data_IF_113397109516
#
_entry.id   IF_113397109516
#
_cell.length_a   1.000
_cell.length_b   1.000
_cell.length_c   1.000
_cell.angle_alpha   90.00
_cell.angle_beta   90.00
_cell.angle_gamma   90.00
#
_symmetry.space_group_name_H-M   'P 1'
#
loop_
_entity.id
_entity.type
_entity.pdbx_description
1 polymer ?
#
# COMPACT_ATOMS: atom_id res chain seq x y z
N UNK A 1 45.38 3.99 1.95
CA UNK A 1 44.14 3.73 1.90
C UNK A 1 42.98 4.64 0.93
N UNK A 2 42.92 4.17 -0.11
CA UNK A 2 42.12 4.90 -1.01
C UNK A 2 40.86 4.72 -1.04
N UNK A 3 39.63 5.47 -0.64
CA UNK A 3 38.26 5.11 -0.56
C UNK A 3 37.31 6.36 -1.20
N UNK A 4 36.32 5.74 -2.21
CA UNK A 4 35.05 6.21 -3.17
C UNK A 4 34.37 6.12 -2.43
N UNK A 5 33.21 7.40 -2.41
CA UNK A 5 31.90 6.84 -2.20
C UNK A 5 31.07 7.31 -3.10
N UNK A 6 30.02 6.50 -3.92
CA UNK A 6 29.06 7.10 -4.68
C UNK A 6 27.32 7.17 -4.83
N UNK A 7 26.71 8.01 -4.70
CA UNK A 7 25.44 7.66 -4.52
C UNK A 7 24.45 8.11 -5.87
N UNK A 8 23.82 6.98 -6.29
CA UNK A 8 22.24 7.07 -6.75
C UNK A 8 21.00 7.56 -6.41
N UNK A 9 20.95 8.44 -6.50
CA UNK A 9 19.55 8.96 -5.90
C UNK A 9 18.82 9.68 -6.98
N UNK A 10 17.67 9.04 -7.32
CA UNK A 10 16.58 9.76 -8.85
C UNK A 10 15.14 9.02 -8.16
N UNK A 11 14.22 9.90 -8.30
CA UNK A 11 12.55 10.14 -7.95
C UNK A 11 12.22 9.15 -8.54
N UNK A 12 12.32 9.64 -9.81
CA UNK A 12 11.18 9.01 -11.04
C UNK A 12 11.84 7.23 -11.26
N UNK A 13 13.22 6.90 -11.16
CA UNK A 13 13.32 5.38 -11.31
C UNK A 13 12.91 4.96 -9.70
N UNK A 14 13.40 5.36 -8.52
CA UNK A 14 13.53 5.24 -7.30
C UNK A 14 14.37 4.56 -6.54
N UNK A 15 15.31 5.03 -7.42
CA UNK A 15 16.54 4.58 -7.23
C UNK A 15 17.44 5.02 -5.90
N UNK A 16 18.00 4.71 -5.37
CA UNK A 16 18.16 5.40 -4.01
C UNK A 16 19.28 4.59 -2.95
N UNK A 17 20.61 4.01 -3.94
CA UNK A 17 21.43 3.74 -3.33
C UNK A 17 23.07 4.12 -3.24
N UNK A 18 23.39 3.28 -2.47
CA UNK A 18 25.24 4.08 -2.23
C UNK A 18 25.89 2.92 -2.92
N UNK A 19 26.99 2.83 -3.33
CA UNK A 19 28.48 2.13 -3.63
C UNK A 19 29.95 2.76 -3.48
N UNK A 20 30.33 1.94 -2.26
CA UNK A 20 31.58 2.33 -1.74
C UNK A 20 32.51 1.34 -2.33
N UNK A 21 33.82 2.14 -2.76
CA UNK A 21 35.02 1.33 -3.17
C UNK A 21 36.19 1.20 -1.75
N UNK A 22 37.01 0.65 -1.09
CA UNK A 22 38.02 0.72 -0.61
C UNK A 22 39.06 0.37 -0.78
N UNK A 23 40.25 0.73 -1.51
CA UNK A 23 41.31 -0.21 -1.30
C UNK A 23 42.62 -0.17 -0.18
N UNK A 24 42.97 -1.18 -0.01
CA UNK A 24 43.83 -1.26 0.80
C UNK A 24 45.22 -2.29 0.59
N UNK A 25 46.31 -2.01 0.53
CA UNK A 25 47.30 -2.72 -0.23
C UNK A 25 46.86 -3.31 -1.68
N UNK A 26 46.70 -4.52 -1.62
CA UNK A 26 46.47 -5.66 -2.99
C UNK A 26 44.55 -5.90 -2.43
N UNK A 27 43.47 -5.61 -1.80
CA UNK A 27 42.35 -5.81 -0.61
C UNK A 27 41.54 -4.20 -1.33
N UNK A 28 40.66 -5.07 -2.54
CA UNK A 28 39.82 -3.82 -2.53
C UNK A 28 38.21 -4.55 -2.18
N UNK A 29 38.16 -3.68 -1.22
CA UNK A 29 36.47 -3.91 -0.28
C UNK A 29 35.48 -2.98 -1.12
N UNK A 30 34.41 -3.64 -1.30
CA UNK A 30 33.30 -3.31 -2.14
C UNK A 30 31.97 -3.46 -1.34
N UNK A 31 31.55 -1.60 -0.81
CA UNK A 31 30.36 -2.14 0.29
C UNK A 31 29.34 -1.34 -1.07
N UNK A 32 28.02 -2.13 -0.81
CA UNK A 32 26.77 -1.43 -1.82
C UNK A 32 25.22 -1.67 -0.94
N UNK A 33 24.66 -0.78 -1.35
CA UNK A 33 22.96 -0.87 -0.99
C UNK A 33 22.37 0.17 -1.05
N UNK A 34 21.34 0.62 -0.10
CA UNK A 34 20.24 1.26 0.10
C UNK A 34 20.92 2.49 0.88
N UNK A 35 21.06 3.68 0.54
CA UNK A 35 21.84 4.73 1.22
C UNK A 35 20.77 4.85 2.56
N UNK A 36 21.73 4.91 3.87
CA UNK A 36 21.22 4.85 4.97
C UNK A 36 20.96 3.64 5.78
N UNK A 37 21.45 2.27 5.13
CA UNK A 37 21.80 1.08 5.84
C UNK A 37 23.09 0.61 5.76
N UNK A 38 23.76 -0.46 6.02
CA UNK A 38 24.90 -1.24 6.20
C UNK A 38 25.03 -1.51 4.58
N UNK A 39 24.07 -2.18 3.97
CA UNK A 39 24.57 -2.64 2.64
C UNK A 39 24.85 -4.02 2.75
N UNK A 40 25.70 -4.60 1.68
CA UNK A 40 26.16 -5.57 1.50
C UNK A 40 27.78 -5.75 1.38
N UNK A 41 28.56 -6.06 1.70
CA UNK A 41 30.10 -6.13 1.67
C UNK A 41 30.59 -7.09 0.27
N UNK A 42 31.11 -6.93 -0.42
CA UNK A 42 32.57 -8.27 -1.42
C UNK A 42 34.12 -7.57 -0.70
N UNK A 43 34.13 -8.46 -0.92
CA UNK A 43 36.08 -8.35 -0.73
C UNK A 43 36.82 -9.29 -2.09
N UNK A 44 37.27 -8.31 -2.91
CA UNK A 44 38.30 -9.30 -4.02
C UNK A 44 40.05 -9.06 -3.44
N UNK A 45 40.31 -9.76 -3.28
CA UNK A 45 42.03 -9.86 -3.32
C UNK A 45 42.81 -10.05 -4.72
N UNK A 46 43.76 -9.03 -5.17
CA UNK A 46 45.04 -8.66 -6.21
C UNK A 46 46.35 -9.63 -6.16
N UNK A 47 47.11 -9.45 -7.19
CA UNK A 47 48.15 -10.64 -6.87
C UNK A 47 49.05 -9.00 -6.45
N UNK A 48 48.80 -7.68 -6.79
CA UNK A 48 49.48 -6.32 -6.81
C UNK A 48 48.55 -5.29 -5.68
N UNK A 49 48.97 -4.02 -4.97
CA UNK A 49 47.94 -2.89 -5.15
C UNK A 49 47.70 -2.55 -5.91
N UNK A 50 48.34 -2.12 -7.41
CA UNK A 50 48.55 -1.53 -8.71
C UNK A 50 47.09 -2.60 -9.27
N UNK A 51 46.64 -3.33 -9.29
CA UNK A 51 45.91 -3.82 -9.99
C UNK A 51 44.39 -4.54 -8.98
N UNK A 52 44.93 -3.28 -7.90
CA UNK A 52 43.53 -3.44 -7.14
C UNK A 52 42.95 -2.11 -7.18
N UNK A 53 44.00 -0.75 -7.28
CA UNK A 53 43.76 0.20 -7.99
C UNK A 53 42.82 0.42 -9.57
N UNK A 54 43.49 -0.20 -10.36
CA UNK A 54 43.01 -0.49 -11.59
C UNK A 54 41.58 -1.08 -11.50
N UNK A 55 41.34 -1.95 -10.73
CA UNK A 55 40.29 -2.80 -11.06
C UNK A 55 38.99 -1.92 -9.77
N UNK A 56 39.67 -1.12 -9.13
CA UNK A 56 38.17 -0.21 -8.42
C UNK A 56 38.34 0.60 -9.38
N UNK A 57 39.31 1.33 -9.81
CA UNK A 57 38.67 2.64 -10.79
C UNK A 57 37.89 2.19 -11.84
N UNK A 58 38.36 1.07 -12.96
CA UNK A 58 37.56 0.42 -13.73
C UNK A 58 36.05 0.30 -12.82
N UNK A 59 35.35 -0.06 -11.85
CA UNK A 59 34.31 -0.09 -11.41
C UNK A 59 33.73 1.06 -10.74
N UNK A 60 34.31 2.17 -10.54
CA UNK A 60 34.18 3.81 -10.94
C UNK A 60 33.69 4.18 -11.56
N UNK A 61 34.45 3.83 -13.01
CA UNK A 61 34.12 4.65 -14.64
C UNK A 61 32.80 3.60 -14.98
N UNK A 62 32.45 2.64 -14.71
CA UNK A 62 31.19 1.92 -14.73
C UNK A 62 30.32 2.09 -13.89
N UNK A 63 30.18 2.90 -12.73
CA UNK A 63 29.23 3.36 -12.08
C UNK A 63 28.64 4.24 -12.44
N UNK A 64 29.92 5.37 -12.69
CA UNK A 64 29.57 6.70 -13.07
C UNK A 64 28.83 7.09 -14.83
N UNK A 65 29.28 5.70 -15.11
CA UNK A 65 28.21 5.73 -16.74
C UNK A 65 26.42 5.42 -16.21
N UNK A 66 26.43 4.01 -15.06
CA UNK A 66 25.01 4.33 -14.13
C UNK A 66 24.64 5.22 -13.61
N UNK A 67 24.94 6.61 -13.90
CA UNK A 67 24.73 7.86 -12.94
C UNK A 67 25.37 7.69 -11.60
N UNK A 68 26.05 7.33 -11.31
CA UNK A 68 26.32 7.59 -9.51
C UNK A 68 27.31 8.57 -9.43
N UNK A 69 27.41 9.90 -9.20
CA UNK A 69 27.78 11.09 -8.42
C UNK A 69 29.10 10.43 -6.92
N UNK A 70 29.80 11.60 -7.08
CA UNK A 70 30.79 11.22 -5.73
C UNK A 70 30.00 12.40 -4.66
N UNK A 71 30.33 11.42 -3.61
CA UNK A 71 29.44 11.79 -2.41
C UNK A 71 29.82 11.75 -0.69
N UNK A 72 29.17 12.18 -0.18
CA UNK A 72 30.45 12.07 0.91
C UNK A 72 29.06 10.93 1.91
N UNK A 73 29.49 10.17 2.94
CA UNK A 73 28.67 8.80 3.51
C UNK A 73 27.86 9.71 4.87
N UNK A 74 26.37 9.36 4.82
CA UNK A 74 25.79 10.03 6.13
C UNK A 74 24.79 11.43 5.75
N UNK A 75 25.57 12.03 4.41
CA UNK A 75 24.72 13.47 4.60
C UNK A 75 23.77 13.32 3.71
N UNK A 76 23.01 12.45 2.73
CA UNK A 76 22.05 11.81 2.35
C UNK A 76 21.35 11.28 2.67
N UNK A 77 19.18 11.73 3.49
CA UNK A 77 18.85 11.00 4.04
C UNK A 77 18.41 9.83 3.62
N UNK A 78 18.03 8.87 4.39
CA UNK A 78 17.46 7.40 3.79
C UNK A 78 16.05 7.60 3.14
N UNK A 79 15.94 7.48 2.46
CA UNK A 79 14.71 7.46 1.71
C UNK A 79 13.61 5.92 2.18
N UNK A 80 12.60 5.68 2.24
CA UNK A 80 10.88 4.92 2.45
C UNK A 80 10.98 4.04 0.97
N UNK A 81 10.83 2.83 0.76
CA UNK A 81 11.03 2.44 -0.17
C UNK A 81 9.12 2.18 -1.15
N UNK A 82 9.06 2.81 -2.13
CA UNK A 82 7.33 2.12 -2.98
C UNK A 82 6.74 1.05 -2.06
N UNK A 83 7.37 0.25 -1.49
CA UNK A 83 6.55 -1.01 -0.96
C UNK A 83 6.42 -0.52 0.29
N UNK A 84 7.00 -0.10 1.19
CA UNK A 84 7.40 0.18 2.57
C UNK A 84 5.90 1.62 2.63
N UNK A 85 6.00 2.82 1.79
CA UNK A 85 5.24 3.42 1.88
C UNK A 85 3.65 2.89 1.49
N UNK A 86 3.48 1.99 0.76
CA UNK A 86 2.52 1.06 0.22
C UNK A 86 2.24 0.62 1.51
N UNK A 87 2.71 -0.31 1.96
CA UNK A 87 2.60 -1.37 2.84
C UNK A 87 1.93 -0.19 4.07
N UNK A 88 2.31 0.95 4.03
CA UNK A 88 2.12 2.10 5.37
C UNK A 88 0.71 2.57 5.07
N UNK A 89 0.71 3.11 3.61
CA UNK A 89 -0.81 3.66 3.15
C UNK A 89 -2.33 2.53 3.22
N UNK A 90 -1.66 1.64 3.19
CA UNK A 90 -2.73 0.17 3.61
C UNK A 90 -3.35 0.16 4.73
N UNK A 91 -1.79 0.02 5.74
CA UNK A 91 -2.13 0.03 7.22
C UNK A 91 -2.80 1.40 7.90
N UNK A 92 -3.03 2.31 7.04
CA UNK A 92 -3.17 3.27 7.27
C UNK A 92 -4.58 3.52 7.07
N UNK A 93 -5.15 3.08 5.80
CA UNK A 93 -6.82 3.05 5.36
C UNK A 93 -7.56 2.17 6.49
N UNK A 94 -6.77 0.81 6.65
CA UNK A 94 -7.11 0.44 7.37
C UNK A 94 -7.67 0.74 9.03
N UNK A 95 -6.79 1.39 9.39
CA UNK A 95 -6.92 2.26 10.74
C UNK A 95 -8.34 3.11 10.43
N UNK A 96 -8.15 3.68 9.27
CA UNK A 96 -9.02 4.63 9.51
C UNK A 96 -10.62 4.55 9.48
N UNK A 97 -10.69 3.31 8.50
CA UNK A 97 -11.79 2.27 8.04
C UNK A 97 -12.54 1.49 9.10
N UNK A 98 -11.49 1.30 10.06
CA UNK A 98 -11.70 0.29 11.86
C UNK A 98 -12.30 1.39 12.35
N UNK A 99 -12.11 2.66 12.23
CA UNK A 99 -12.30 3.71 13.10
C UNK A 99 -11.54 3.59 14.30
N UNK A 100 -12.19 3.06 15.78
CA UNK A 100 -11.52 2.84 17.23
C UNK A 100 -10.89 1.45 17.58
N UNK A 101 -11.66 0.64 16.23
CA UNK A 101 -11.58 -0.49 16.36
C UNK A 101 -9.59 -1.14 15.75
N UNK A 102 -8.71 -0.63 16.42
CA UNK A 102 -7.23 -0.71 15.89
C UNK A 102 -7.07 -2.64 15.87
N UNK A 103 -7.41 -3.07 16.71
CA UNK A 103 -7.38 -4.61 17.05
C UNK A 103 -7.80 -5.38 15.45
N UNK A 104 -9.16 -4.93 15.20
CA UNK A 104 -9.36 -5.29 13.79
C UNK A 104 -8.48 -5.07 13.03
N UNK A 105 -8.26 -3.61 13.06
CA UNK A 105 -7.54 -3.04 11.91
C UNK A 105 -5.84 -3.69 11.72
N UNK A 106 -5.14 -3.81 12.71
CA UNK A 106 -4.02 -4.76 12.79
C UNK A 106 -4.38 -5.98 12.17
N UNK A 107 -5.39 -6.82 12.48
CA UNK A 107 -5.86 -8.37 12.00
C UNK A 107 -6.34 -8.25 10.75
N UNK A 108 -6.89 -7.23 9.73
CA UNK A 108 -7.07 -7.33 8.32
C UNK A 108 -5.68 -6.54 7.59
N UNK A 109 -4.76 -5.81 8.25
CA UNK A 109 -3.55 -5.92 7.71
C UNK A 109 -2.79 -6.81 7.64
N UNK A 110 -2.67 -7.77 8.65
CA UNK A 110 -2.40 -9.31 8.92
C UNK A 110 -2.78 -10.20 7.31
N UNK A 111 -4.06 -10.25 7.63
CA UNK A 111 -4.76 -11.10 6.22
C UNK A 111 -4.40 -10.01 5.03
N UNK A 112 -3.95 -9.22 4.84
CA UNK A 112 -3.96 -8.30 3.48
C UNK A 112 -2.47 -8.87 3.38
N UNK A 113 -1.18 -9.07 4.23
CA UNK A 113 -0.34 -9.16 4.17
C UNK A 113 -0.25 -10.93 3.55
N UNK A 114 -1.11 -11.54 3.86
CA UNK A 114 -0.98 -13.21 3.72
C UNK A 114 -1.65 -13.27 1.94
N UNK A 115 -2.68 -12.63 1.80
CA UNK A 115 -3.02 -12.56 0.28
C UNK A 115 -2.07 -12.35 -0.62
N UNK A 116 -0.90 -11.00 -0.13
CA UNK A 116 0.34 -10.04 -0.86
C UNK A 116 0.76 -11.29 -0.97
N UNK A 117 1.13 -12.43 0.01
CA UNK A 117 2.09 -13.69 -0.39
C UNK A 117 1.46 -14.48 -0.88
N UNK A 118 0.58 -14.69 -1.11
CA UNK A 118 -0.36 -15.60 -1.44
C UNK A 118 0.44 -16.13 -2.70
N UNK A 119 0.85 -17.69 -2.81
CA UNK A 119 1.22 -17.88 -4.37
C UNK A 119 0.64 -18.10 -5.51
N UNK A 120 -0.63 -18.74 -5.23
CA UNK A 120 -1.97 -18.86 -6.63
C UNK A 120 -2.40 -17.43 -6.89
N UNK A 121 -2.76 -16.44 -6.15
CA UNK A 121 -2.82 -14.70 -6.41
C UNK A 121 -1.64 -14.53 -7.61
N UNK A 122 -0.51 -14.96 -6.64
CA UNK A 122 0.84 -14.25 -7.15
C UNK A 122 0.69 -14.48 -8.83
N UNK A 123 0.77 -16.17 -8.92
CA UNK A 123 0.80 -16.77 -10.02
C UNK A 123 -0.91 -16.09 -10.75
N UNK A 124 -1.66 -15.68 -10.56
CA UNK A 124 -2.91 -15.54 -11.06
C UNK A 124 -2.52 -13.74 -11.55
N UNK A 125 -1.37 -13.18 -10.76
CA UNK A 125 -1.44 -11.51 -10.98
C UNK A 125 -0.33 -11.43 -11.69
N UNK A 126 0.49 -12.45 -11.81
CA UNK A 126 2.22 -12.56 -12.56
C UNK A 126 2.54 -11.26 -13.27
N UNK A 127 1.76 -10.48 -14.21
CA UNK A 127 1.74 -9.49 -14.80
C UNK A 127 1.37 -8.08 -14.39
N UNK A 128 0.52 -8.50 -13.43
CA UNK A 128 -0.49 -7.45 -12.96
C UNK A 128 -0.37 -6.94 -11.47
N UNK A 129 0.85 -6.29 -10.93
CA UNK A 129 1.37 -6.54 -9.53
C UNK A 129 0.32 -5.33 -8.58
N UNK A 130 -0.51 -4.15 -9.75
CA UNK A 130 -1.37 -3.83 -9.05
C UNK A 130 -2.68 -4.17 -8.46
N UNK A 131 -3.17 -4.84 -9.35
CA UNK A 131 -4.23 -6.09 -8.92
C UNK A 131 -4.26 -6.64 -8.02
N UNK A 132 -3.06 -7.47 -7.88
CA UNK A 132 -2.67 -8.65 -6.60
C UNK A 132 -3.00 -7.39 -5.40
N UNK A 133 -2.07 -6.29 -5.76
CA UNK A 133 -2.17 -5.46 -4.25
C UNK A 133 -4.22 -5.19 -4.11
N UNK A 134 -4.97 -4.60 -5.08
CA UNK A 134 -6.11 -4.42 -4.93
C UNK A 134 -6.38 -5.44 -4.65
N UNK A 135 -6.70 -6.73 -5.23
CA UNK A 135 -6.90 -7.93 -4.43
C UNK A 135 -6.82 -8.22 -3.10
N UNK A 136 -5.59 -8.19 -2.32
CA UNK A 136 -5.03 -8.65 -1.44
C UNK A 136 -5.26 -7.57 -0.06
N UNK A 137 -5.79 -6.30 -0.44
CA UNK A 137 -6.74 -4.80 0.23
C UNK A 137 -7.61 -5.46 0.35
N UNK A 138 -8.80 -5.99 -0.87
CA UNK A 138 -10.13 -6.03 -0.86
C UNK A 138 -9.89 -7.25 0.41
N UNK A 139 -9.80 -8.72 0.02
CA UNK A 139 -9.86 -9.78 0.59
C UNK A 139 -9.50 -9.43 2.12
N UNK A 140 -8.06 -8.96 2.22
CA UNK A 140 -7.99 -8.77 3.73
C UNK A 140 -8.68 -8.27 4.42
N UNK A 141 -9.88 -7.65 4.27
CA UNK A 141 -10.96 -7.06 4.77
C UNK A 141 -12.16 -7.34 4.40
N UNK A 142 -12.58 -8.15 3.40
CA UNK A 142 -14.03 -8.29 3.20
C UNK A 142 -14.83 -8.86 4.11
N UNK A 143 -15.88 -8.41 4.47
CA UNK A 143 -17.14 -9.19 5.58
C UNK A 143 -16.61 -8.87 7.16
N UNK A 144 -15.51 -8.29 6.79
CA UNK A 144 -15.31 -7.16 8.20
C UNK A 144 -14.96 -5.59 8.34
N UNK A 145 -14.33 -5.00 7.01
CA UNK A 145 -14.29 -3.47 6.71
C UNK A 145 -14.94 -3.28 5.61
N UNK A 146 -14.60 -3.80 4.97
CA UNK A 146 -14.90 -3.88 3.41
C UNK A 146 -16.24 -4.60 2.87
N UNK A 147 -17.46 -4.51 2.29
CA UNK A 147 -18.24 -5.13 1.61
C UNK A 147 -18.49 -5.18 0.42
N UNK A 148 -18.26 -6.36 -0.37
CA UNK A 148 -18.77 -7.00 -1.63
C UNK A 148 -19.89 -7.99 -2.11
N UNK A 149 -20.68 -7.16 -2.69
CA UNK A 149 -22.10 -7.37 -2.99
C UNK A 149 -22.74 -7.48 -4.46
N UNK A 150 -23.15 -8.19 -4.57
CA UNK A 150 -24.04 -8.05 -6.28
C UNK A 150 -25.08 -7.55 -6.60
N UNK A 151 -24.94 -6.74 -7.24
CA UNK A 151 -25.98 -5.38 -7.53
C UNK A 151 -27.19 -5.78 -7.62
N UNK A 152 -27.89 -6.83 -7.22
CA UNK A 152 -29.59 -7.00 -6.92
C UNK A 152 -29.66 -7.75 -5.82
N UNK A 153 -28.39 -7.92 -4.84
CA UNK A 153 -28.37 -8.89 -3.81
C UNK A 153 -28.95 -7.44 -2.53
N UNK A 154 -29.82 -6.73 -2.12
CA UNK A 154 -30.02 -6.39 -1.08
C UNK A 154 -30.18 -6.78 -0.12
N UNK A 155 -30.77 -8.14 0.37
CA UNK A 155 -30.94 -8.55 1.62
C UNK A 155 -28.99 -8.82 1.75
N UNK A 156 -28.24 -9.53 1.41
CA UNK A 156 -26.34 -9.32 1.64
C UNK A 156 -26.13 -8.19 1.73
N UNK A 157 -26.76 -6.73 1.12
CA UNK A 157 -26.03 -5.49 1.41
C UNK A 157 -26.36 -5.18 3.18
N UNK A 158 -28.06 -5.33 2.96
CA UNK A 158 -27.95 -4.70 5.06
C UNK A 158 -27.32 -5.92 5.84
N UNK A 159 -27.05 -6.67 5.35
CA UNK A 159 -26.50 -8.21 6.57
C UNK A 159 -25.25 -7.20 6.60
N UNK A 160 -24.01 -7.30 5.22
CA UNK A 160 -22.92 -6.52 5.57
C UNK A 160 -22.80 -5.44 6.15
N UNK A 161 -24.03 -4.14 6.23
CA UNK A 161 -24.14 -3.08 7.15
C UNK A 161 -23.77 -3.57 8.23
N UNK A 162 -24.91 -4.38 8.88
CA UNK A 162 -24.94 -4.31 10.33
C UNK A 162 -23.77 -5.21 10.71
N UNK A 163 -22.58 -6.24 10.07
CA UNK A 163 -21.64 -6.51 10.29
C UNK A 163 -20.40 -5.50 10.58
N UNK A 164 -20.87 -4.53 9.68
CA UNK A 164 -19.54 -3.31 9.02
C UNK A 164 -19.91 -2.92 10.56
N UNK A 165 -21.03 -1.99 11.02
CA UNK A 165 -21.26 -1.39 11.69
C UNK A 165 -20.78 -1.79 13.15
N UNK A 166 -21.28 -3.25 13.26
CA UNK A 166 -21.09 -3.86 14.27
C UNK A 166 -19.94 -4.11 14.96
N UNK A 167 -18.48 -4.27 13.75
CA UNK A 167 -17.23 -4.11 14.05
C UNK A 167 -16.55 -3.25 14.40
N UNK A 168 -17.18 -1.88 13.90
CA UNK A 168 -16.65 -0.82 14.37
C UNK A 168 -17.13 0.08 15.20
N UNK A 169 -18.08 -0.61 16.03
CA UNK A 169 -18.59 -0.42 17.61
C UNK A 169 -19.82 0.78 17.58
N UNK A 170 -20.37 0.45 16.60
CA UNK A 170 -21.66 1.74 16.10
C UNK A 170 -23.30 1.05 15.93
N UNK A 171 -23.77 1.25 16.57
CA UNK A 171 -25.23 0.69 15.97
C UNK A 171 -26.09 1.67 15.90
N UNK A 172 -26.58 1.55 14.39
CA UNK A 172 -27.30 2.71 13.35
C UNK A 172 -29.02 1.69 13.27
N UNK A 173 -30.03 1.76 13.40
CA UNK A 173 -31.05 1.70 12.80
C UNK A 173 -31.59 2.42 11.74
N UNK A 174 -31.81 1.39 10.31
CA UNK A 174 -32.03 2.70 9.65
C UNK A 174 -33.64 2.04 9.09
N UNK A 175 -34.40 3.68 8.73
CA UNK A 175 -35.62 3.65 8.54
C UNK A 175 -35.70 3.60 6.99
N UNK A 176 -36.09 2.67 6.21
CA UNK A 176 -36.47 2.17 5.04
C UNK A 176 -38.44 2.54 5.10
N UNK A 177 -38.14 2.72 3.47
CA UNK A 177 -39.45 3.60 2.65
C UNK A 177 -40.66 2.19 2.68
N UNK A 178 -40.44 1.11 3.21
CA UNK A 178 -40.93 -0.66 2.67
C UNK A 178 -40.92 -1.49 3.87
N UNK A 179 -41.67 -2.65 3.65
CA UNK A 179 -41.46 -3.76 4.75
C UNK A 179 -40.25 -4.84 4.91
N UNK A 180 -39.75 -4.57 3.90
CA UNK A 180 -38.57 -5.87 3.15
C UNK A 180 -38.07 -5.17 2.39
N UNK A 181 -37.38 -4.50 2.65
CA UNK A 181 -35.89 -3.26 1.98
C UNK A 181 -35.15 -4.04 0.95
N UNK A 182 -34.60 -5.44 0.99
CA UNK A 182 -33.50 -6.18 1.07
C UNK A 182 -34.25 -6.67 -0.10
N UNK A 183 -35.66 -7.28 -0.49
CA UNK A 183 -36.22 -7.37 -1.65
C UNK A 183 -37.14 -6.79 -2.17
N UNK A 184 -37.45 -5.75 -1.68
CA UNK A 184 -38.03 -4.65 -2.50
C UNK A 184 -37.62 -3.53 -3.31
N UNK A 185 -36.31 -2.86 -2.88
CA UNK A 185 -35.17 -2.05 -3.21
C UNK A 185 -34.51 -1.95 -4.16
N UNK A 186 -33.88 -1.63 -5.01
CA UNK A 186 -32.91 -1.84 -5.70
C UNK A 186 -31.25 -1.36 -4.71
N UNK A 187 -30.47 -2.12 -4.75
CA UNK A 187 -29.29 -1.72 -3.92
C UNK A 187 -28.44 -0.77 -4.24
N UNK A 188 -28.24 0.19 -5.34
CA UNK A 188 -28.17 1.50 -5.08
C UNK A 188 -28.87 2.47 -4.60
N UNK A 189 -30.16 2.25 -4.62
CA UNK A 189 -31.15 3.18 -3.40
C UNK A 189 -30.68 2.73 -1.93
N UNK A 190 -30.45 1.83 -1.74
CA UNK A 190 -30.29 1.36 -0.50
C UNK A 190 -28.82 2.02 0.21
N UNK A 191 -28.53 1.88 -0.51
CA UNK A 191 -26.89 2.35 -0.42
C UNK A 191 -27.01 3.74 -0.46
N UNK A 192 -27.92 4.67 -1.19
CA UNK A 192 -28.07 6.06 -0.96
C UNK A 192 -28.49 6.52 0.15
N UNK A 193 -29.76 5.81 0.42
CA UNK A 193 -30.38 5.99 1.94
C UNK A 193 -29.85 5.74 3.09
N UNK A 194 -28.96 4.43 3.15
CA UNK A 194 -28.02 4.68 4.13
C UNK A 194 -26.99 5.54 4.02
N UNK A 195 -26.34 5.80 3.10
CA UNK A 195 -25.59 7.27 3.08
C UNK A 195 -25.91 8.64 3.64
N UNK A 196 -27.74 8.83 3.75
CA UNK A 196 -27.90 9.93 4.11
C UNK A 196 -28.02 9.55 5.82
N UNK A 197 -28.90 8.03 6.12
CA UNK A 197 -28.80 8.27 7.04
C UNK A 197 -27.65 8.17 8.05
N UNK A 198 -26.19 7.84 7.75
CA UNK A 198 -25.15 7.69 8.45
C UNK A 198 -24.72 9.25 8.63
N UNK A 199 -24.83 9.92 7.72
CA UNK A 199 -24.67 11.31 7.94
C UNK A 199 -24.39 11.89 9.38
N UNK A 200 -26.02 11.56 10.26
CA UNK A 200 -26.01 12.43 11.40
C UNK A 200 -25.15 11.73 12.77
N UNK A 201 -24.89 10.48 11.99
CA UNK A 201 -23.87 9.75 13.13
C UNK A 201 -22.42 10.08 12.73
N UNK A 202 -21.85 10.96 12.50
CA UNK A 202 -20.62 11.36 11.83
C UNK A 202 -19.82 10.21 11.02
N UNK A 203 -20.92 9.23 9.99
CA UNK A 203 -20.34 8.33 9.43
C UNK A 203 -20.77 8.74 8.04
N UNK A 204 -19.92 8.09 6.83
CA UNK A 204 -20.22 8.04 5.30
C UNK A 204 -19.82 6.58 4.63
N UNK A 205 -20.51 6.43 4.00
CA UNK A 205 -20.91 5.27 3.34
C UNK A 205 -19.68 5.61 2.21
N UNK A 206 -18.81 4.88 1.74
CA UNK A 206 -18.04 5.23 0.40
C UNK A 206 -18.45 3.75 -0.40
N UNK A 207 -18.49 3.94 -1.75
CA UNK A 207 -19.10 2.38 -2.49
C UNK A 207 -18.85 2.75 -3.65
N UNK A 208 -18.42 1.93 -4.64
CA UNK A 208 -18.39 1.71 -6.11
C UNK A 208 -18.63 0.80 -6.45
N UNK A 209 -18.97 1.12 -7.98
CA UNK A 209 -19.53 -0.60 -8.80
C UNK A 209 -18.35 -0.54 -9.63
N UNK A 210 -18.17 -2.05 -9.29
CA UNK A 210 -16.82 -2.64 -9.83
C UNK A 210 -16.72 -2.65 -11.25
N UNK A 211 -18.03 -2.54 -11.96
CA UNK A 211 -17.91 -3.24 -13.47
C UNK A 211 -18.29 -4.45 -13.54
N UNK A 212 -18.20 -5.37 -12.71
CA UNK A 212 -18.36 -6.81 -12.47
C UNK A 212 -19.71 -7.43 -11.74
N UNK A 213 -20.91 -6.66 -12.45
CA UNK A 213 -22.23 -7.34 -11.80
C UNK A 213 -22.29 -6.79 -9.50
N UNK A 214 -21.47 -5.82 -9.61
CA UNK A 214 -21.38 -5.92 -7.60
C UNK A 214 -20.41 -4.63 -7.48
N UNK A 215 -21.26 -4.22 -6.23
CA UNK A 215 -20.60 -2.69 -5.73
C UNK A 215 -19.84 -3.61 -4.50
N UNK A 216 -18.84 -2.33 -4.60
CA UNK A 216 -17.92 -2.48 -3.07
C UNK A 216 -17.81 -1.35 -2.43
N UNK A 217 -17.21 -1.76 -1.49
CA UNK A 217 -17.41 -0.35 -0.16
C UNK A 217 -16.98 -0.50 0.70
N UNK A 218 -16.91 0.71 2.17
CA UNK A 218 -17.04 0.89 2.88
C UNK A 218 -17.36 1.76 4.45
N UNK A 219 -17.04 1.87 5.71
CA UNK A 219 -17.57 2.93 6.34
C UNK A 219 -16.37 3.97 6.81
N UNK A 220 -16.67 5.06 6.77
CA UNK A 220 -15.66 6.01 7.46
C UNK A 220 -16.28 7.26 8.36
N UNK A 221 -15.44 7.87 9.08
CA UNK A 221 -16.15 8.50 9.66
C UNK A 221 -15.82 10.29 8.82
N UNK A 222 -16.84 10.94 8.63
CA UNK A 222 -17.13 12.34 8.17
C UNK A 222 -16.10 12.69 8.25
N UNK A 223 -15.09 13.00 9.32
CA UNK A 223 -13.90 14.06 9.47
C UNK A 223 -12.42 13.75 9.12
N UNK A 224 -12.56 12.14 8.54
CA UNK A 224 -11.69 11.63 7.90
C UNK A 224 -11.53 11.40 6.46
N UNK A 225 -12.59 12.27 5.98
CA UNK A 225 -13.14 12.21 4.66
C UNK A 225 -11.71 12.31 3.81
N UNK A 226 -10.78 13.50 3.81
CA UNK A 226 -9.93 13.93 3.10
C UNK A 226 -9.23 12.98 3.10
N UNK A 227 -8.58 12.60 4.51
CA UNK A 227 -7.43 11.69 4.39
C UNK A 227 -7.70 10.34 4.00
N UNK A 228 -9.07 9.61 3.72
CA UNK A 228 -9.16 8.76 3.11
C UNK A 228 -9.09 8.74 1.40
N UNK A 229 -9.79 10.06 1.16
CA UNK A 229 -9.33 10.37 0.12
C UNK A 229 -7.94 10.52 -0.80
N UNK A 230 -7.01 11.23 0.28
CA UNK A 230 -5.55 11.15 -0.07
C UNK A 230 -4.82 9.66 -0.03
N UNK A 231 -4.85 8.87 0.83
CA UNK A 231 -4.85 7.22 1.10
C UNK A 231 -5.39 6.32 -0.40
N UNK A 232 -6.80 6.74 -0.66
CA UNK A 232 -7.00 5.78 -1.80
C UNK A 232 -6.65 6.10 -2.99
N UNK A 233 -5.96 7.56 -3.25
CA UNK A 233 -5.22 8.29 -4.26
C UNK A 233 -4.05 7.35 -4.39
N UNK A 234 -3.14 7.67 -3.65
CA UNK A 234 -2.22 7.08 -3.10
C UNK A 234 -1.93 5.78 -3.39
N UNK A 235 -2.97 4.83 -3.27
CA UNK A 235 -2.94 3.49 -3.46
C UNK A 235 -3.20 3.03 -4.66
N UNK A 236 -4.07 3.57 -5.53
CA UNK A 236 -4.53 3.62 -6.64
C UNK A 236 -5.96 3.05 -6.84
N UNK A 237 -6.66 3.28 -5.72
CA UNK A 237 -7.68 2.85 -5.38
C UNK A 237 -8.92 3.37 -6.14
N UNK A 238 -10.44 2.74 -6.66
CA UNK A 238 -11.30 3.05 -7.32
C UNK A 238 -11.98 3.20 -6.18
N UNK A 239 -11.81 4.12 -5.29
CA UNK A 239 -12.44 4.30 -4.02
C UNK A 239 -13.14 5.68 -4.28
N UNK A 240 -15.03 5.54 -4.47
CA UNK A 240 -15.41 6.72 -5.26
C UNK A 240 -16.44 6.94 -3.40
N UNK A 241 -16.37 8.33 -3.69
CA UNK A 241 -17.42 9.12 -2.55
C UNK A 241 -18.61 9.59 -3.44
N UNK A 242 -19.75 9.15 -3.31
CA UNK A 242 -21.03 9.62 -4.08
C UNK A 242 -21.10 11.01 -3.77
N UNK A 243 -20.86 12.03 -4.56
CA UNK A 243 -20.57 13.56 -4.64
C UNK A 243 -21.86 13.83 -5.68
N UNK A 244 -22.10 13.18 -6.00
CA UNK A 244 -23.94 13.07 -7.12
C UNK A 244 -24.75 11.46 -7.29
N UNK A 245 -25.39 11.47 -5.85
CA UNK A 245 -26.15 10.76 -6.53
C UNK A 245 -27.34 11.33 -6.64
#
# INVERSE_FOLDING_TARGET
MHSHYLELSDAASGEHKFYQLQVDGSLLTIRYGRIGTNGQQQQLSFASPEEALEAAEKKLREKARKGYQPAEPGQTEKRETRHARQLKAVRTLYGLIALDNQTLADECFQLFKQHLQDEDAKEEFEDDPEGLQDYAIQFGATSSLIFSVDWKDGVSLLEEFDVLLSNIGHQVTFSWPCADPGEEMPVAQLMALAHQQLAPHGLQLWFWDTGCDSYQGWLGRTADAEQIYAITAELDLNASYPEHA
#
